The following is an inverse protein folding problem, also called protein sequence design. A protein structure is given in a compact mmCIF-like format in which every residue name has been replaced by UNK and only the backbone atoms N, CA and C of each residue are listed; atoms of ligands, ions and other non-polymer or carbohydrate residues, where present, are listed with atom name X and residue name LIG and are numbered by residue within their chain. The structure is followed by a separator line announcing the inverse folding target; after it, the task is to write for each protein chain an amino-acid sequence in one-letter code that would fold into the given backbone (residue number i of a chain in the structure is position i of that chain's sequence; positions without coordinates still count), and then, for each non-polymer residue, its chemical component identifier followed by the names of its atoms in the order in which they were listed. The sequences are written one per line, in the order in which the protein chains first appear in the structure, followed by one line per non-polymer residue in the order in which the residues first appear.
data_IF_810159335336
#
_entry.id   IF_810159335336
#
_cell.length_a   1.000
_cell.length_b   1.000
_cell.length_c   1.000
_cell.angle_alpha   90.00
_cell.angle_beta   90.00
_cell.angle_gamma   90.00
#
_symmetry.space_group_name_H-M   'P 1'
#
loop_
_entity.id
_entity.type
_entity.pdbx_description
1 polymer ?
#
# COMPACT_ATOMS: atom_id res chain seq x y z
N UNK A 1 -5.81 22.01 5.69
CA UNK A 1 -6.44 20.68 6.21
C UNK A 1 -8.14 21.40 5.93
N UNK A 2 -8.41 20.70 4.88
CA UNK A 2 -9.83 21.64 4.40
C UNK A 2 -10.94 20.25 5.02
N UNK A 3 -11.45 20.57 6.19
CA UNK A 3 -12.49 20.04 6.66
C UNK A 3 -13.45 19.79 5.87
N UNK A 4 -13.81 18.24 5.28
CA UNK A 4 -15.24 17.85 4.63
C UNK A 4 -16.26 18.53 5.28
N UNK A 5 -17.16 18.22 4.52
CA UNK A 5 -18.60 18.89 5.19
C UNK A 5 -19.48 17.89 5.93
N UNK A 6 -19.44 17.63 7.21
CA UNK A 6 -19.82 16.88 7.92
C UNK A 6 -18.79 16.93 9.46
N UNK A 7 -17.44 17.15 9.75
CA UNK A 7 -16.96 16.67 10.73
C UNK A 7 -16.05 15.27 10.88
N UNK A 8 -15.63 14.79 11.99
CA UNK A 8 -15.14 13.99 12.24
C UNK A 8 -15.79 12.91 12.51
N UNK A 9 -17.51 12.84 13.07
CA UNK A 9 -18.52 12.14 12.47
C UNK A 9 -18.82 11.55 11.06
N UNK A 10 -18.69 11.91 9.97
CA UNK A 10 -18.57 12.08 8.96
C UNK A 10 -17.55 11.35 8.18
N UNK A 11 -16.38 11.57 8.84
CA UNK A 11 -15.38 10.58 8.05
C UNK A 11 -15.37 9.45 8.67
N UNK A 12 -15.47 9.09 10.05
CA UNK A 12 -15.78 8.08 10.69
C UNK A 12 -16.89 7.09 10.14
N UNK A 13 -18.25 7.52 9.81
CA UNK A 13 -19.18 6.72 9.22
C UNK A 13 -18.64 6.40 8.04
N UNK A 14 -18.17 6.91 6.90
CA UNK A 14 -17.31 6.70 5.76
C UNK A 14 -16.64 5.56 5.66
N UNK A 15 -15.47 5.45 6.53
CA UNK A 15 -14.85 4.87 6.86
C UNK A 15 -15.07 3.53 7.40
N UNK A 16 -16.17 3.52 8.45
CA UNK A 16 -17.06 2.33 8.75
C UNK A 16 -17.86 1.52 7.76
N UNK A 17 -18.22 2.25 7.01
CA UNK A 17 -19.14 1.68 5.37
C UNK A 17 -18.12 1.30 4.34
N UNK A 18 -16.79 1.67 4.66
CA UNK A 18 -16.12 1.15 3.20
C UNK A 18 -15.34 0.01 3.83
N UNK A 19 -15.48 -0.59 5.21
CA UNK A 19 -14.35 -1.66 5.98
C UNK A 19 -14.72 -2.65 5.55
N UNK A 20 -16.54 -2.71 5.69
CA UNK A 20 -17.15 -4.24 4.97
C UNK A 20 -16.87 -4.09 3.50
N UNK A 21 -16.94 -3.35 3.08
CA UNK A 21 -17.33 -3.49 1.59
C UNK A 21 -15.54 -3.75 0.62
N UNK A 22 -14.76 -3.41 1.78
CA UNK A 22 -13.54 -4.12 1.23
C UNK A 22 -12.83 -5.32 1.04
N UNK A 23 -12.24 -5.74 0.16
CA UNK A 23 -11.27 -7.53 0.03
C UNK A 23 -10.54 -7.01 0.89
N UNK A 24 -9.54 -5.93 0.89
CA UNK A 24 -7.92 -5.79 1.84
C UNK A 24 -8.03 -4.67 2.17
N UNK A 25 -7.54 -4.83 3.18
CA UNK A 25 -7.18 -3.54 4.07
C UNK A 25 -5.31 -3.54 3.96
N UNK A 26 -4.55 -2.52 3.97
CA UNK A 26 -3.09 -2.08 3.53
C UNK A 26 -3.05 -0.72 4.35
N UNK A 27 -2.43 -0.34 5.26
CA UNK A 27 -1.67 -0.04 6.37
C UNK A 27 -0.46 0.29 6.48
N UNK A 28 0.26 1.72 6.21
CA UNK A 28 1.43 2.25 6.82
C UNK A 28 1.25 2.47 8.46
N UNK A 29 1.93 1.46 8.94
CA UNK A 29 2.35 1.40 10.55
C UNK A 29 3.78 2.00 11.06
N UNK A 30 4.20 2.84 10.48
CA UNK A 30 5.67 3.05 11.23
C UNK A 30 5.28 4.18 12.48
N UNK A 31 4.32 4.99 12.04
CA UNK A 31 3.83 6.18 13.17
C UNK A 31 2.49 5.26 13.78
N UNK A 32 2.96 5.04 15.10
CA UNK A 32 1.34 5.04 16.06
C UNK A 32 0.33 6.24 15.33
N UNK A 33 -0.78 5.41 15.25
CA UNK A 33 -2.13 6.37 15.39
C UNK A 33 -3.08 5.80 15.81
N UNK A 34 -4.21 6.50 16.31
CA UNK A 34 -5.46 5.90 17.49
C UNK A 34 -6.45 5.35 16.29
N UNK A 35 -6.63 6.34 14.85
CA UNK A 35 -7.52 6.13 14.06
C UNK A 35 -6.87 4.96 13.09
N UNK A 36 -5.88 4.60 12.82
CA UNK A 36 -5.36 3.45 11.83
C UNK A 36 -5.14 1.82 12.84
N UNK A 37 -4.69 2.45 13.88
CA UNK A 37 -5.32 1.35 14.97
C UNK A 37 -6.62 0.72 15.24
N UNK A 38 -7.61 1.83 15.08
CA UNK A 38 -8.59 1.37 15.26
C UNK A 38 -9.38 0.34 14.20
N UNK A 39 -8.91 1.01 12.93
CA UNK A 39 -9.62 0.37 11.62
C UNK A 39 -8.71 -0.90 11.50
N UNK A 40 -7.37 -1.23 11.97
CA UNK A 40 -7.21 -2.69 12.27
C UNK A 40 -7.93 -3.46 12.48
N UNK A 41 -7.93 -2.73 13.83
CA UNK A 41 -8.83 -3.70 15.08
C UNK A 41 -10.17 -3.91 14.00
N UNK A 42 -10.80 -3.21 13.43
CA UNK A 42 -12.24 -3.64 13.33
C UNK A 42 -12.16 -4.44 11.92
N UNK A 43 -11.01 -4.43 11.06
CA UNK A 43 -10.91 -5.17 9.90
C UNK A 43 -10.35 -6.67 10.40
N UNK A 44 -9.86 -6.54 11.83
CA UNK A 44 -9.13 -8.36 12.45
C UNK A 44 -11.17 -8.63 12.73
N UNK A 45 -11.52 -7.96 13.35
CA UNK A 45 -13.02 -8.24 13.90
C UNK A 45 -13.80 -8.78 12.47
N UNK A 46 -13.67 -8.10 11.12
CA UNK A 46 -14.74 -8.54 10.41
C UNK A 46 -13.91 -9.27 9.27
N UNK A 47 -12.37 -9.90 9.68
CA UNK A 47 -11.69 -10.72 9.22
C UNK A 47 -11.46 -10.51 7.92
N UNK A 48 -10.89 -8.96 8.06
CA UNK A 48 -10.39 -9.04 6.50
C UNK A 48 -9.20 -9.21 6.35
N UNK A 49 -8.62 -9.54 5.19
CA UNK A 49 -7.02 -9.71 5.09
C UNK A 49 -6.63 -8.23 4.81
N UNK A 50 -5.37 -8.57 6.10
CA UNK A 50 -4.58 -6.90 6.30
C UNK A 50 -2.99 -7.13 6.15
N UNK A 51 -2.56 -6.00 5.20
CA UNK A 51 -1.60 -5.78 4.92
C UNK A 51 -0.88 -4.57 5.98
N UNK A 52 0.06 -4.85 6.90
CA UNK A 52 0.72 -3.58 7.29
C UNK A 52 2.22 -3.50 6.79
N UNK A 53 2.42 -2.43 6.69
CA UNK A 53 3.74 -1.73 6.45
C UNK A 53 3.99 -0.69 7.25
N UNK A 54 5.68 -2.00 7.51
CA UNK A 54 6.32 -0.74 8.63
C UNK A 54 7.90 -0.55 8.16
N UNK A 55 8.19 0.70 8.42
CA UNK A 55 9.49 0.44 8.06
C UNK A 55 10.78 0.94 9.36
N UNK A 56 11.67 -0.28 9.31
CA UNK A 56 12.54 -0.53 10.64
C UNK A 56 13.55 0.78 10.39
N UNK A 57 13.68 1.28 9.50
CA UNK A 57 14.98 2.62 9.17
C UNK A 57 14.31 3.38 9.79
N UNK A 58 13.27 3.72 10.37
CA UNK A 58 12.44 5.30 10.74
C UNK A 58 13.01 4.86 12.38
N UNK A 59 13.78 3.93 12.67
CA UNK A 59 14.09 3.76 14.35
C UNK A 59 12.89 3.75 15.00
N UNK A 60 11.89 3.63 14.61
CA UNK A 60 11.00 3.35 15.65
C UNK A 60 10.54 2.27 15.91
N UNK A 61 9.98 1.76 16.76
CA UNK A 61 9.40 0.23 17.34
C UNK A 61 7.87 -0.14 16.66
N UNK A 62 7.89 -1.25 16.17
CA UNK A 62 6.47 -1.87 15.55
C UNK A 62 5.58 -1.31 16.81
N UNK A 63 4.11 -1.33 17.14
CA UNK A 63 3.44 -1.54 17.96
C UNK A 63 3.12 -2.81 18.28
N UNK A 64 3.52 -3.48 19.46
CA UNK A 64 3.31 -5.17 19.94
C UNK A 64 2.06 -5.47 19.52
N UNK A 65 1.22 -5.01 19.65
CA UNK A 65 -0.22 -5.35 19.13
C UNK A 65 -0.78 -5.57 17.35
N UNK A 66 0.04 -4.83 16.90
CA UNK A 66 0.31 -5.27 15.29
C UNK A 66 1.18 -6.36 15.28
N UNK A 67 2.67 -6.39 15.73
CA UNK A 67 3.69 -7.47 15.91
C UNK A 67 2.67 -8.72 16.44
N UNK A 68 2.02 -8.91 17.13
CA UNK A 68 1.11 -10.10 17.62
C UNK A 68 -0.12 -10.25 16.59
N UNK A 69 -0.77 -9.76 15.83
CA UNK A 69 -1.75 -9.57 14.98
C UNK A 69 -1.20 -10.83 14.14
N UNK A 70 -0.12 -10.67 14.09
CA UNK A 70 0.36 -11.15 12.50
C UNK A 70 0.07 -12.63 12.91
N UNK A 71 0.63 -13.15 13.68
CA UNK A 71 0.20 -14.56 14.50
C UNK A 71 -1.23 -15.32 14.72
N UNK A 72 -2.15 -14.10 14.72
CA UNK A 72 -3.37 -14.56 14.51
C UNK A 72 -4.30 -14.88 13.84
N UNK A 73 -4.54 -14.36 12.74
CA UNK A 73 -5.17 -14.18 11.88
C UNK A 73 -5.25 -13.44 10.23
N UNK A 74 -4.39 -14.57 9.41
CA UNK A 74 -4.35 -14.04 8.28
C UNK A 74 -3.56 -12.86 7.57
N UNK A 75 -3.33 -12.09 8.62
CA UNK A 75 -2.62 -10.63 8.50
C UNK A 75 -0.89 -10.70 8.48
N UNK A 76 -0.88 -10.47 7.36
CA UNK A 76 1.19 -9.91 7.16
C UNK A 76 1.36 -8.65 7.21
N UNK A 77 2.46 -8.81 7.91
CA UNK A 77 2.80 -7.48 8.51
C UNK A 77 4.58 -7.93 7.22
N UNK A 78 4.82 -6.71 6.99
CA UNK A 78 5.70 -6.77 5.88
C UNK A 78 6.59 -5.16 6.52
N UNK A 79 8.01 -5.57 7.07
CA UNK A 79 8.88 -4.88 7.33
C UNK A 79 9.90 -4.53 6.04
N UNK A 80 9.53 -2.82 5.73
CA UNK A 80 10.38 -2.63 4.35
C UNK A 80 11.35 -2.13 4.72
N UNK A 81 13.05 -2.88 4.88
CA UNK A 81 14.18 -2.53 5.36
C UNK A 81 14.60 -1.30 4.30
N UNK A 82 13.84 -1.29 2.76
CA UNK A 82 14.48 0.47 1.91
C UNK A 82 13.74 0.84 1.78
N UNK A 83 13.22 2.17 1.92
CA UNK A 83 12.62 2.54 1.18
C UNK A 83 13.33 3.81 0.03
N UNK A 84 13.50 3.55 -1.14
CA UNK A 84 14.19 4.55 -2.05
C UNK A 84 13.50 5.98 -1.59
N UNK A 85 14.42 7.14 -1.50
CA UNK A 85 14.10 8.68 -1.53
C UNK A 85 13.50 8.67 -2.58
N UNK A 86 11.65 8.72 -2.43
CA UNK A 86 10.60 8.95 -2.72
C UNK A 86 10.09 10.55 -3.35
N UNK A 87 11.26 11.15 -2.91
CA UNK A 87 11.83 12.80 -2.74
C UNK A 87 11.33 13.24 -4.46
N UNK A 88 11.34 12.38 -5.37
CA UNK A 88 11.12 12.33 -6.94
C UNK A 88 9.72 11.65 -7.27
N UNK A 89 8.79 11.38 -6.76
CA UNK A 89 7.36 10.72 -6.98
C UNK A 89 6.46 11.32 -6.16
N UNK A 90 6.30 12.45 -5.07
CA UNK A 90 5.27 12.73 -4.21
C UNK A 90 5.53 14.29 -5.09
N UNK A 91 5.97 14.80 -5.88
CA UNK A 91 6.32 16.08 -6.16
C UNK A 91 6.23 16.50 -7.38
N UNK A 92 6.31 15.40 -8.62
CA UNK A 92 6.18 15.76 -10.31
C UNK A 92 5.49 14.50 -10.43
N UNK A 93 4.59 14.41 -11.38
CA UNK A 93 4.53 13.28 -12.43
C UNK A 93 5.58 13.23 -13.53
N UNK A 94 5.79 12.34 -14.46
CA UNK A 94 7.12 11.70 -15.10
C UNK A 94 7.96 13.00 -15.75
N UNK A 95 7.67 14.04 -15.97
CA UNK A 95 7.81 14.93 -16.24
C UNK A 95 9.15 16.31 -15.55
N UNK A 96 9.73 15.10 -14.28
CA UNK A 96 11.31 16.09 -13.85
C UNK A 96 12.28 14.84 -13.90
N UNK A 97 12.47 13.98 -14.68
CA UNK A 97 14.11 12.98 -15.17
C UNK A 97 14.86 13.79 -15.97
N UNK A 98 15.25 14.45 -15.95
CA UNK A 98 16.80 14.64 -16.53
C UNK A 98 17.56 13.71 -16.89
N UNK A 99 17.07 12.04 -17.27
CA UNK A 99 17.30 10.63 -17.61
C UNK A 99 16.57 10.58 -18.98
N UNK A 100 15.71 10.57 -18.92
CA UNK A 100 14.59 10.30 -19.80
C UNK A 100 14.08 9.03 -19.77
N UNK A 101 13.52 7.98 -21.00
CA UNK A 101 13.04 7.17 -20.68
C UNK A 101 13.88 5.83 -20.01
N UNK A 102 14.88 6.06 -20.22
CA UNK A 102 15.87 4.99 -19.70
C UNK A 102 16.15 5.11 -17.96
N UNK A 103 16.60 6.03 -17.81
CA UNK A 103 16.68 6.27 -16.32
C UNK A 103 15.01 6.32 -15.13
N UNK A 104 14.01 6.27 -15.93
CA UNK A 104 13.29 5.75 -15.50
C UNK A 104 13.05 4.49 -15.77
N UNK A 105 12.98 3.52 -16.52
CA UNK A 105 13.32 2.17 -16.31
C UNK A 105 14.26 1.36 -15.14
N UNK A 106 15.20 2.37 -15.49
CA UNK A 106 16.59 1.71 -14.39
C UNK A 106 15.88 1.67 -12.91
N UNK A 107 15.20 3.09 -12.71
CA UNK A 107 14.96 3.39 -11.24
C UNK A 107 13.41 2.10 -10.60
N UNK A 108 12.65 2.16 -11.86
CA UNK A 108 11.49 1.44 -11.50
C UNK A 108 11.99 -0.12 -11.14
N UNK A 109 12.84 -0.78 -12.28
CA UNK A 109 13.41 -2.07 -12.01
C UNK A 109 14.24 -1.98 -10.97
N UNK A 110 14.67 -1.34 -10.19
CA UNK A 110 15.64 -1.40 -9.15
C UNK A 110 14.65 -1.47 -7.97
N UNK A 111 13.44 -0.31 -7.57
CA UNK A 111 12.49 -0.58 -6.45
C UNK A 111 11.65 -2.24 -7.01
N UNK A 112 11.29 -2.27 -7.81
CA UNK A 112 11.01 -3.76 -8.37
C UNK A 112 11.69 -4.73 -7.09
N UNK A 113 12.95 -4.97 -7.65
CA UNK A 113 13.71 -5.75 -7.34
C UNK A 113 14.16 -5.74 -5.45
N UNK A 114 13.82 -4.32 -4.68
CA UNK A 114 13.39 -3.76 -3.91
C UNK A 114 12.44 -4.68 -2.97
N UNK A 115 11.57 -4.12 -3.89
CA UNK A 115 10.21 -4.46 -3.57
C UNK A 115 9.97 -6.01 -2.51
N UNK A 116 8.73 -6.40 -1.40
CA UNK A 116 8.83 -7.30 -1.06
C UNK A 116 7.09 -7.63 -1.19
N UNK A 117 6.54 -6.57 -1.79
CA UNK A 117 5.35 -7.15 -2.80
C UNK A 117 4.83 -5.54 -3.51
N UNK A 118 4.56 -6.27 -4.82
CA UNK A 118 4.21 -5.20 -5.62
C UNK A 118 2.18 -5.17 -5.51
N UNK A 119 1.97 -4.01 -5.21
CA UNK A 119 0.10 -3.64 -5.45
C UNK A 119 0.18 -2.98 -6.79
N UNK A 120 -0.69 -3.25 -7.53
CA UNK A 120 -1.21 -2.52 -8.80
C UNK A 120 -2.36 -2.92 -8.87
N UNK A 121 -2.74 -1.77 -9.76
CA UNK A 121 -4.19 -1.35 -9.82
C UNK A 121 -3.91 -1.76 -11.72
N UNK A 122 -5.32 -2.67 -11.74
CA UNK A 122 -5.52 -2.90 -13.43
C UNK A 122 -6.82 -3.41 -14.02
N UNK A 123 -7.15 -2.53 -13.40
CA UNK A 123 -8.42 -1.75 -14.13
C UNK A 123 -8.25 -1.46 -15.69
N UNK A 124 -7.57 -0.49 -15.71
CA UNK A 124 -7.13 -0.45 -16.90
C UNK A 124 -5.74 -1.21 -17.65
N UNK A 125 -5.85 -1.40 -19.35
CA UNK A 125 -5.16 -2.06 -19.64
C UNK A 125 -3.18 -1.17 -19.72
N UNK A 126 -2.43 -1.36 -19.63
CA UNK A 126 -1.17 -0.83 -19.32
C UNK A 126 0.01 -1.79 -19.69
N UNK A 127 0.85 -1.38 -20.96
CA UNK A 127 1.99 -2.34 -21.25
C UNK A 127 2.83 -2.21 -20.46
N UNK A 128 3.40 -0.79 -19.35
CA UNK A 128 4.40 -0.59 -18.44
C UNK A 128 4.01 -1.26 -17.34
N UNK A 129 3.15 -1.39 -16.76
CA UNK A 129 2.35 -2.02 -15.45
C UNK A 129 2.61 -3.72 -15.76
N UNK A 130 1.43 -4.16 -17.33
CA UNK A 130 2.32 -5.31 -17.25
C UNK A 130 3.03 -5.88 -17.38
N UNK A 131 4.48 -5.13 -17.83
CA UNK A 131 5.65 -5.97 -17.67
C UNK A 131 5.92 -5.96 -16.35
N UNK A 132 5.89 -4.83 -15.65
CA UNK A 132 6.36 -4.75 -14.38
C UNK A 132 5.87 -6.11 -13.64
N UNK A 133 4.68 -6.16 -13.68
CA UNK A 133 4.00 -7.72 -13.35
C UNK A 133 4.70 -8.90 -13.45
N UNK A 134 5.29 -8.37 -14.95
CA UNK A 134 5.54 -10.17 -15.43
C UNK A 134 7.46 -9.98 -15.09
N UNK A 135 8.08 -8.74 -14.85
CA UNK A 135 9.26 -8.83 -14.12
C UNK A 135 8.95 -9.23 -12.51
N UNK A 136 8.28 -8.70 -11.77
CA UNK A 136 7.78 -9.11 -10.76
C UNK A 136 7.08 -10.88 -10.03
N UNK A 137 6.79 -11.22 -10.97
CA UNK A 137 6.57 -12.83 -11.28
C UNK A 137 7.71 -13.35 -10.97
N UNK A 138 8.52 -13.14 -12.69
CA UNK A 138 9.65 -14.14 -12.76
C UNK A 138 11.17 -13.66 -11.10
N UNK A 139 10.74 -12.59 -10.48
CA UNK A 139 11.39 -12.24 -9.49
C UNK A 139 10.83 -12.90 -8.15
N UNK A 140 9.49 -13.35 -8.51
CA UNK A 140 8.87 -14.57 -7.44
C UNK A 140 8.28 -13.76 -6.31
N UNK A 141 8.12 -12.14 -6.63
CA UNK A 141 7.39 -11.43 -6.17
C UNK A 141 5.81 -11.30 -5.20
N UNK A 142 5.32 -11.10 -3.97
CA UNK A 142 4.07 -11.15 -4.16
C UNK A 142 3.43 -10.36 -4.64
N UNK A 143 2.14 -10.09 -5.56
CA UNK A 143 1.75 -9.46 -6.38
C UNK A 143 0.12 -9.24 -5.63
N UNK A 144 -0.23 -8.25 -5.35
CA UNK A 144 -1.99 -7.68 -5.67
C UNK A 144 -2.24 -7.12 -6.40
N UNK A 145 -2.90 -7.44 -7.59
CA UNK A 145 -3.73 -6.99 -8.41
C UNK A 145 -5.23 -6.27 -7.95
N UNK A 146 -5.59 -5.10 -7.87
CA UNK A 146 -6.60 -4.45 -7.80
C UNK A 146 -7.20 -4.00 -9.25
N UNK A 147 -8.92 -4.76 -9.41
CA UNK A 147 -9.77 -4.30 -10.83
C UNK A 147 -10.58 -4.51 -10.14
N UNK A 148 -11.34 -3.37 -10.62
CA UNK A 148 -12.73 -2.93 -10.19
C UNK A 148 -13.60 -3.22 -11.85
N UNK A 149 -14.69 -4.65 -11.59
CA UNK A 149 -15.35 -4.74 -12.43
C UNK A 149 -16.69 -3.82 -13.18
N UNK A 150 -16.69 -2.69 -12.24
CA UNK A 150 -18.05 -2.05 -12.79
C UNK A 150 -17.14 -0.48 -13.93
N UNK A 151 -16.09 -0.69 -14.25
CA UNK A 151 -15.72 0.29 -14.80
C UNK A 151 -15.70 -0.54 -16.60
N UNK A 152 -16.83 0.34 -17.12
CA UNK A 152 -17.69 -0.46 -18.32
C UNK A 152 -16.54 -0.69 -19.17
N UNK A 153 -15.45 -1.16 -19.81
CA UNK A 153 -14.59 -1.06 -20.42
C UNK A 153 -14.11 -3.25 -20.77
#
# INVERSE_FOLDING_TARGET
EDSLPGGDEAIYDRDMEWLPESDVVVAEVTHPSFGVGYEIGQAMVLKKRTLCLFRPSSGKVLPAMIQHAEAKMGSSVFKNSFIPPCDGVVQRGEDALLGGDEAIYGRDMEWLAKSEVVVAEVTQPSLGVGYEIGQAVAMKKRILCLFRPSSGK
#
